data_IF_938495761447
#
_entry.id   IF_938495761447
#
_cell.length_a   1.000
_cell.length_b   1.000
_cell.length_c   1.000
_cell.angle_alpha   90.00
_cell.angle_beta   90.00
_cell.angle_gamma   90.00
#
_symmetry.space_group_name_H-M   'P 1'
#
loop_
_entity.id
_entity.type
_entity.pdbx_description
1 polymer ?
#
# COMPACT_ATOMS: atom_id res chain seq x y z
N UNK A 1 -8.29 -3.93 2.36
CA UNK A 1 -8.25 -3.68 4.01
C UNK A 1 -7.17 -2.54 4.11
N UNK A 2 -7.40 -2.16 5.14
CA UNK A 2 -7.07 -0.76 5.46
C UNK A 2 -6.04 -0.83 6.32
N UNK A 3 -4.67 -0.11 6.10
CA UNK A 3 -3.77 -0.08 6.78
C UNK A 3 -3.50 1.30 7.68
N UNK A 4 -3.33 1.43 8.52
CA UNK A 4 -2.76 2.62 9.53
C UNK A 4 -1.39 3.33 9.28
N UNK A 5 -0.92 2.56 9.50
CA UNK A 5 1.07 2.93 9.61
C UNK A 5 1.87 1.78 8.86
N UNK A 6 1.82 2.53 7.70
CA UNK A 6 2.35 2.10 5.97
C UNK A 6 4.18 0.87 7.00
N UNK A 7 4.85 1.62 7.75
CA UNK A 7 6.14 1.20 8.43
C UNK A 7 5.91 0.10 9.22
N UNK A 8 5.47 -0.28 10.01
CA UNK A 8 4.92 -0.82 11.36
C UNK A 8 3.78 -2.28 10.27
N UNK A 9 2.68 -1.75 9.40
CA UNK A 9 2.21 -3.04 8.90
C UNK A 9 2.89 -3.40 7.53
N UNK A 10 4.08 -2.96 6.95
CA UNK A 10 4.97 -3.60 5.62
C UNK A 10 4.84 -5.05 5.51
N UNK A 11 5.62 -5.95 6.81
CA UNK A 11 5.65 -7.39 6.77
C UNK A 11 3.91 -8.25 6.22
N UNK A 12 2.88 -7.50 7.06
CA UNK A 12 1.21 -7.86 6.88
C UNK A 12 1.00 -7.24 5.40
N UNK A 13 1.44 -6.01 5.04
CA UNK A 13 0.45 -5.67 4.00
C UNK A 13 1.18 -6.60 2.66
N UNK A 14 2.54 -7.05 2.43
CA UNK A 14 3.54 -7.92 2.09
C UNK A 14 2.89 -9.34 1.78
N UNK A 15 3.07 -9.85 2.88
CA UNK A 15 2.45 -11.16 2.96
C UNK A 15 0.42 -11.13 2.63
N UNK A 16 -0.26 -10.36 3.03
CA UNK A 16 -1.53 -10.27 2.53
C UNK A 16 -1.78 -9.96 1.38
N UNK A 17 -0.70 -9.49 0.35
CA UNK A 17 -0.81 -9.01 -0.75
C UNK A 17 0.17 -9.68 -1.42
N UNK A 18 0.51 -10.77 -1.23
CA UNK A 18 1.59 -10.90 -2.25
C UNK A 18 1.55 -11.74 -3.63
N UNK A 19 -0.13 -11.97 -3.70
CA UNK A 19 -0.26 -12.77 -5.09
C UNK A 19 -1.57 -12.28 -5.76
N UNK A 20 -1.98 -10.92 -4.95
CA UNK A 20 -2.73 -10.01 -5.10
C UNK A 20 -2.87 -9.22 -6.25
N UNK A 21 -4.13 -9.39 -6.98
CA UNK A 21 -3.70 -7.79 -8.44
C UNK A 21 -5.17 -7.28 -7.69
N UNK A 22 -5.34 -6.08 -8.40
CA UNK A 22 -6.06 -4.65 -7.63
C UNK A 22 -6.41 -3.52 -7.88
N UNK A 23 -7.16 -3.00 -6.97
CA UNK A 23 -7.49 -1.48 -7.04
C UNK A 23 -6.43 -1.18 -5.19
N UNK A 24 -6.15 0.13 -5.48
CA UNK A 24 -5.58 0.36 -4.12
C UNK A 24 -5.85 1.72 -4.02
N UNK A 25 -5.85 2.31 -2.26
CA UNK A 25 -5.72 3.66 -2.24
C UNK A 25 -4.41 4.21 -1.22
N UNK A 26 -3.77 5.14 -1.51
CA UNK A 26 -3.68 6.04 -0.46
C UNK A 26 -3.20 7.00 0.01
N UNK A 27 -4.59 7.23 1.19
CA UNK A 27 -4.62 8.65 1.82
C UNK A 27 -3.54 9.34 2.46
N UNK A 28 -3.12 10.47 2.56
CA UNK A 28 -2.65 11.48 3.24
C UNK A 28 -3.55 12.14 4.16
N UNK A 29 -3.47 11.45 5.51
CA UNK A 29 -4.10 12.57 6.60
C UNK A 29 -3.75 13.42 7.24
N UNK A 30 -2.90 13.90 6.80
CA UNK A 30 -2.76 15.84 6.91
C UNK A 30 -3.72 16.88 5.88
N UNK A 31 -3.83 16.38 4.83
CA UNK A 31 -4.31 16.72 3.69
C UNK A 31 -5.50 16.40 2.98
N UNK A 32 -6.35 14.82 3.35
CA UNK A 32 -7.66 14.49 2.74
C UNK A 32 -7.47 14.00 1.55
N UNK A 33 -6.63 14.24 0.86
CA UNK A 33 -6.16 13.68 -0.16
C UNK A 33 -6.08 12.06 -0.70
N UNK A 34 -6.25 11.62 -1.61
CA UNK A 34 -6.31 10.22 -1.69
C UNK A 34 -5.65 10.09 -3.35
N UNK A 35 -4.43 9.08 -3.43
CA UNK A 35 -4.29 8.96 -4.60
C UNK A 35 -4.52 7.07 -5.05
N UNK A 36 -5.41 6.96 -6.16
CA UNK A 36 -5.90 5.85 -6.42
C UNK A 36 -5.13 5.14 -7.53
N UNK A 37 -5.09 3.79 -7.50
CA UNK A 37 -3.95 3.55 -8.38
C UNK A 37 -4.77 1.93 -8.22
N UNK A 38 -3.86 0.85 -9.43
CA UNK A 38 -4.14 -0.54 -9.89
C UNK A 38 -2.70 -1.37 -10.19
N UNK A 39 -2.53 -2.25 -9.54
CA UNK A 39 -1.30 -3.57 -9.82
C UNK A 39 -2.07 -4.88 -10.10
N UNK A 40 -1.51 -5.79 -11.16
CA UNK A 40 -1.36 -6.87 -11.12
C UNK A 40 -0.75 -7.47 -9.89
N UNK A 41 0.59 -7.21 -9.20
CA UNK A 41 1.40 -7.01 -8.18
C UNK A 41 0.99 -6.21 -6.86
N UNK A 42 0.05 -6.26 -6.16
CA UNK A 42 -0.56 -4.92 -4.82
C UNK A 42 0.57 -5.19 -3.97
N UNK A 43 1.28 -6.40 -3.52
CA UNK A 43 2.11 -6.51 -2.87
C UNK A 43 3.55 -5.73 -2.38
N UNK A 44 4.64 -6.09 -4.22
CA UNK A 44 5.79 -5.62 -4.31
C UNK A 44 5.09 -3.89 -4.34
N UNK A 45 3.64 -3.60 -5.35
CA UNK A 45 3.39 -2.25 -5.67
C UNK A 45 3.04 -1.31 -4.32
N UNK A 46 2.77 -1.71 -3.65
CA UNK A 46 2.29 -1.02 -1.77
C UNK A 46 3.86 -1.10 -1.35
N UNK A 47 4.41 -1.89 -1.62
CA UNK A 47 6.16 -1.86 -0.72
C UNK A 47 6.64 -0.69 -1.71
N UNK A 48 7.15 -0.49 -2.38
CA UNK A 48 7.53 0.40 -3.68
C UNK A 48 7.27 1.98 -3.56
N UNK A 49 6.36 2.14 -2.18
CA UNK A 49 6.34 3.58 -1.58
C UNK A 49 6.87 3.78 -0.39
N UNK A 50 7.13 2.70 -0.09
CA UNK A 50 8.06 2.72 1.43
C UNK A 50 9.38 2.52 1.65
N UNK A 51 10.07 2.55 0.29
CA UNK A 51 11.58 2.68 0.41
C UNK A 51 12.22 3.88 0.82
N UNK A 52 13.09 3.92 1.46
CA UNK A 52 13.82 4.99 1.96
C UNK A 52 14.52 5.93 0.96
N UNK A 53 14.12 7.29 0.89
CA UNK A 53 14.75 7.51 -0.33
C UNK A 53 16.43 8.29 -0.32
#
# INVERSE_FOLDING_TARGET
RIYFSPYTDKPYISLENRDSSGIYALICKVTNKVYIGSSIKLGQRLLDYMQPF
#
